data_IF_866198428442
#
_entry.id   IF_866198428442
#
_cell.length_a   1.000
_cell.length_b   1.000
_cell.length_c   1.000
_cell.angle_alpha   90.00
_cell.angle_beta   90.00
_cell.angle_gamma   90.00
#
_symmetry.space_group_name_H-M   'P 1'
#
loop_
_entity.id
_entity.type
_entity.pdbx_description
1 polymer ?
#
# COMPACT_ATOMS: atom_id res chain seq x y z
N UNK A 1 -29.37 -27.95 24.86
CA UNK A 1 -28.87 -26.74 24.82
C UNK A 1 -28.18 -26.66 23.11
N UNK A 2 -27.98 -26.15 22.44
CA UNK A 2 -26.95 -26.30 21.48
C UNK A 2 -25.90 -24.74 21.46
N UNK A 3 -24.83 -24.94 21.58
CA UNK A 3 -23.63 -23.66 21.62
C UNK A 3 -22.94 -23.85 20.14
N UNK A 4 -24.20 -22.77 19.33
CA UNK A 4 -23.44 -22.87 18.54
C UNK A 4 -22.47 -21.42 18.07
N UNK A 5 -20.66 -21.76 18.43
CA UNK A 5 -19.93 -20.81 18.99
C UNK A 5 -19.91 -20.08 17.20
N UNK A 6 -20.10 -19.21 17.04
CA UNK A 6 -20.35 -18.01 15.79
C UNK A 6 -19.21 -17.73 16.49
N UNK A 7 -17.90 -18.32 15.83
CA UNK A 7 -16.79 -17.72 15.17
C UNK A 7 -16.92 -16.26 14.54
N UNK A 8 -17.63 -14.97 15.13
CA UNK A 8 -17.02 -14.07 14.16
C UNK A 8 -15.36 -13.86 14.10
N UNK A 9 -15.40 -14.24 12.44
CA UNK A 9 -13.94 -14.44 11.52
C UNK A 9 -14.05 -12.68 12.59
N UNK A 10 -13.28 -12.00 13.20
CA UNK A 10 -12.35 -10.89 13.29
C UNK A 10 -11.42 -10.70 12.29
N UNK A 11 -11.88 -10.41 11.24
CA UNK A 11 -10.41 -9.95 10.22
C UNK A 11 -9.54 -10.06 10.61
N UNK A 12 -8.49 -10.57 10.87
CA UNK A 12 -7.09 -9.96 11.21
C UNK A 12 -6.72 -8.76 10.58
N UNK A 13 -6.78 -7.36 11.76
CA UNK A 13 -6.41 -6.68 11.04
C UNK A 13 -4.78 -6.34 10.40
N UNK A 14 -4.89 -5.74 8.93
CA UNK A 14 -3.82 -5.80 8.67
C UNK A 14 -2.64 -5.13 9.72
N UNK A 15 -1.27 -5.59 9.22
CA UNK A 15 -0.78 -5.08 10.12
C UNK A 15 0.93 -4.70 8.98
N UNK A 16 1.53 -3.21 9.74
CA UNK A 16 2.44 -3.06 8.60
C UNK A 16 3.72 -2.96 9.43
N UNK A 17 4.83 -3.63 9.20
CA UNK A 17 6.08 -3.89 9.64
C UNK A 17 5.76 -4.42 11.15
N UNK A 18 4.60 -5.11 11.20
CA UNK A 18 4.20 -5.97 12.70
C UNK A 18 3.53 -5.02 13.75
N UNK A 19 3.41 -3.61 13.19
CA UNK A 19 2.28 -3.33 14.00
C UNK A 19 1.22 -3.01 13.42
N UNK A 20 -0.47 -3.52 13.85
CA UNK A 20 -1.53 -3.31 13.84
C UNK A 20 -2.27 -2.41 13.26
N UNK A 21 -2.72 -2.19 12.11
CA UNK A 21 -3.21 -0.78 11.73
C UNK A 21 -4.63 -0.48 12.32
N UNK A 22 -4.58 -0.52 13.21
CA UNK A 22 -5.66 -0.19 14.26
C UNK A 22 -5.25 1.12 15.27
N UNK A 23 -5.82 1.43 16.12
CA UNK A 23 -5.86 2.43 16.96
C UNK A 23 -5.47 3.37 17.25
N UNK A 24 -4.79 4.16 18.22
CA UNK A 24 -4.36 5.92 17.99
C UNK A 24 -3.47 6.28 16.79
N UNK A 25 -3.60 7.09 16.28
CA UNK A 25 -2.21 7.81 15.30
C UNK A 25 -1.50 7.90 15.82
N UNK A 26 -0.97 8.68 17.35
CA UNK A 26 -0.25 9.06 17.39
C UNK A 26 0.58 7.62 18.36
N UNK A 27 0.06 6.41 18.40
CA UNK A 27 0.88 5.35 18.84
C UNK A 27 1.15 4.55 17.73
N UNK A 28 0.03 4.22 16.94
CA UNK A 28 1.06 3.79 15.28
C UNK A 28 2.34 4.92 15.32
N UNK A 29 2.13 5.84 15.07
CA UNK A 29 3.50 6.81 14.63
C UNK A 29 4.72 6.24 15.88
N UNK A 30 4.42 5.96 16.71
CA UNK A 30 5.59 6.02 17.57
C UNK A 30 6.44 4.56 17.57
N UNK A 31 5.53 4.08 17.33
CA UNK A 31 5.94 2.65 16.98
C UNK A 31 6.76 2.52 15.49
N UNK A 32 6.10 3.32 14.68
CA UNK A 32 6.91 3.44 13.78
C UNK A 32 8.18 4.04 13.29
N UNK A 33 8.05 4.92 13.84
CA UNK A 33 9.49 5.56 14.50
C UNK A 33 10.63 4.42 14.75
N UNK A 34 9.76 4.25 16.01
CA UNK A 34 10.86 2.40 16.90
C UNK A 34 11.11 1.67 15.73
N UNK A 35 10.76 1.31 14.29
CA UNK A 35 10.92 0.58 13.37
C UNK A 35 12.32 1.47 12.47
N UNK A 36 12.36 2.42 12.66
CA UNK A 36 13.46 2.86 11.80
C UNK A 36 12.75 4.15 10.77
N UNK A 37 11.77 4.22 10.73
CA UNK A 37 10.80 5.29 9.52
C UNK A 37 10.98 7.15 10.61
N UNK A 38 11.48 7.59 9.21
CA UNK A 38 11.35 9.62 9.80
C UNK A 38 10.17 10.27 9.38
N UNK A 39 9.40 10.36 10.34
CA UNK A 39 8.37 11.55 10.09
C UNK A 39 8.64 12.50 8.88
N UNK A 40 8.27 12.91 7.95
CA UNK A 40 8.95 14.16 7.09
C UNK A 40 7.99 14.91 7.46
N UNK A 41 6.77 14.86 7.83
CA UNK A 41 5.32 16.21 7.86
C UNK A 41 4.15 14.93 8.27
N UNK A 42 3.03 16.17 8.35
CA UNK A 42 1.84 15.51 9.12
C UNK A 42 0.77 16.74 7.80
N UNK A 43 -0.42 16.23 6.87
CA UNK A 43 -1.08 17.19 6.66
C UNK A 43 -2.43 16.58 6.61
N UNK A 44 -3.48 17.38 6.93
CA UNK A 44 -4.72 17.01 7.45
C UNK A 44 -4.62 15.65 8.31
N UNK A 45 -5.15 14.48 7.87
CA UNK A 45 -5.31 13.05 8.68
C UNK A 45 -4.28 12.21 8.15
N UNK A 46 -3.60 12.91 7.24
CA UNK A 46 -2.35 11.93 6.90
C UNK A 46 -0.80 12.41 7.68
N UNK A 47 -0.18 11.37 8.25
CA UNK A 47 1.53 11.42 8.51
C UNK A 47 2.69 10.73 7.57
N UNK A 48 3.22 11.87 7.10
CA UNK A 48 3.94 11.29 6.53
C UNK A 48 5.53 11.07 6.38
N UNK A 49 6.26 9.52 6.07
CA UNK A 49 7.64 9.10 6.74
C UNK A 49 8.05 8.69 5.30
N UNK A 50 9.68 8.86 5.55
CA UNK A 50 10.57 7.80 4.90
C UNK A 50 11.12 6.73 5.52
N UNK A 51 11.35 6.29 5.01
CA UNK A 51 12.05 4.67 5.48
C UNK A 51 12.25 3.70 5.09
N UNK A 52 13.06 2.59 5.14
CA UNK A 52 13.03 1.11 4.02
C UNK A 52 11.70 0.73 4.45
N UNK A 53 11.21 0.37 3.45
CA UNK A 53 10.49 -1.03 2.91
C UNK A 53 11.07 -2.28 1.96
N UNK A 54 11.25 -3.09 3.09
CA UNK A 54 11.68 -4.55 2.26
C UNK A 54 12.66 -4.50 1.64
N UNK A 55 13.71 -3.67 1.82
CA UNK A 55 15.28 -3.03 1.29
C UNK A 55 15.25 -1.71 0.05
N UNK A 56 14.43 -1.47 0.09
CA UNK A 56 13.99 -0.06 -0.81
C UNK A 56 13.40 1.16 -0.19
N UNK A 57 14.46 2.43 -0.08
CA UNK A 57 13.62 3.55 0.08
C UNK A 57 12.24 4.18 -0.16
N UNK A 58 11.10 3.99 0.35
CA UNK A 58 9.67 4.37 0.49
C UNK A 58 9.22 5.64 1.55
N UNK A 59 8.71 6.18 0.49
CA UNK A 59 7.80 6.79 1.39
C UNK A 59 6.52 6.21 1.80
N UNK A 60 6.23 6.76 3.15
CA UNK A 60 5.03 6.03 3.55
C UNK A 60 3.87 6.73 4.12
N UNK A 61 2.92 6.84 3.65
CA UNK A 61 1.69 7.72 4.30
C UNK A 61 1.06 7.15 5.21
N UNK A 62 0.21 7.50 6.59
CA UNK A 62 -0.08 6.47 7.53
C UNK A 62 -2.07 7.78 7.60
N UNK A 63 -3.11 7.20 7.18
CA UNK A 63 -3.68 8.10 6.73
C UNK A 63 -4.62 7.55 8.43
N UNK A 64 -5.32 8.24 9.11
CA UNK A 64 -6.14 8.67 10.15
C UNK A 64 -7.74 8.43 9.79
N UNK A 65 -8.83 8.46 10.85
CA UNK A 65 -10.41 8.21 10.54
C UNK A 65 -10.37 9.96 10.62
N UNK A 66 -11.52 10.13 9.91
CA UNK A 66 -11.81 11.30 9.30
C UNK A 66 -11.89 12.35 11.08
N UNK A 67 -12.18 12.13 12.29
CA UNK A 67 -11.78 12.51 13.58
C UNK A 67 -10.08 12.86 13.58
N UNK A 68 -9.16 12.40 13.09
CA UNK A 68 -8.02 12.42 12.90
C UNK A 68 -7.17 11.21 14.21
N UNK A 69 -8.13 10.63 15.19
CA UNK A 69 -7.62 10.11 16.09
C UNK A 69 -7.40 8.41 15.59
N UNK A 70 -7.82 8.08 14.82
CA UNK A 70 -7.51 6.25 14.69
C UNK A 70 -7.07 5.61 13.43
N UNK A 71 -5.79 5.05 12.94
CA UNK A 71 -5.35 4.60 12.14
C UNK A 71 -6.04 3.74 11.27
N UNK A 72 -6.16 3.86 10.10
CA UNK A 72 -7.00 3.26 9.39
C UNK A 72 -6.95 2.73 7.60
N UNK A 73 -5.29 3.29 7.49
CA UNK A 73 -4.68 2.76 6.30
C UNK A 73 -3.27 3.34 6.29
N UNK A 74 -2.26 2.11 5.72
CA UNK A 74 -1.17 2.67 5.69
C UNK A 74 -1.01 2.59 3.72
N UNK A 75 -0.31 3.84 3.05
CA UNK A 75 0.27 3.63 2.07
C UNK A 75 1.52 3.92 1.73
N UNK A 76 2.09 3.01 1.23
CA UNK A 76 3.46 2.72 0.23
C UNK A 76 3.93 3.40 -0.53
N UNK A 77 4.74 4.24 -1.31
CA UNK A 77 4.85 4.91 -2.38
C UNK A 77 6.49 4.65 -2.87
N UNK A 78 6.59 4.22 -3.90
CA UNK A 78 8.18 4.23 -4.54
C UNK A 78 8.30 5.38 -5.34
N UNK A 79 10.17 5.31 -5.52
CA UNK A 79 10.24 6.71 -6.37
C UNK A 79 9.49 6.13 -8.08
N UNK A 80 8.86 7.45 -8.53
CA UNK A 80 8.70 7.33 -9.79
C UNK A 80 9.82 6.51 -10.91
N UNK A 81 9.57 5.87 -12.24
CA UNK A 81 10.21 5.12 -13.26
C UNK A 81 9.67 5.91 -14.31
N UNK A 82 10.53 6.45 -15.91
CA UNK A 82 10.43 6.43 -16.96
C UNK A 82 10.09 5.03 -17.34
N UNK A 83 10.84 4.22 -16.96
CA UNK A 83 10.24 2.61 -17.44
C UNK A 83 8.97 1.94 -16.95
N UNK A 84 8.22 1.48 -18.10
CA UNK A 84 6.71 1.11 -18.03
C UNK A 84 7.46 -0.53 -17.61
N UNK A 85 8.67 -1.59 -17.81
CA UNK A 85 8.37 -2.41 -16.98
C UNK A 85 8.91 -2.59 -15.82
N UNK A 86 10.04 -1.48 -15.17
CA UNK A 86 10.36 -1.28 -14.10
C UNK A 86 8.85 -0.78 -12.87
N UNK A 87 7.73 -0.18 -13.40
CA UNK A 87 6.76 -0.06 -12.88
C UNK A 87 5.67 -1.14 -12.78
N UNK A 88 5.49 -1.59 -13.86
CA UNK A 88 4.62 -2.70 -13.81
C UNK A 88 5.56 -3.96 -12.78
N UNK A 89 6.70 -4.15 -12.77
CA UNK A 89 7.64 -5.67 -12.16
C UNK A 89 7.67 -5.04 -10.77
N UNK A 90 7.45 -3.74 -10.14
CA UNK A 90 7.62 -3.53 -8.66
C UNK A 90 6.02 -3.54 -8.53
N UNK A 91 5.07 -3.48 -9.60
CA UNK A 91 3.51 -3.10 -9.23
C UNK A 91 3.53 -5.07 -8.77
N UNK A 92 3.87 -5.83 -10.03
CA UNK A 92 3.58 -7.47 -9.57
C UNK A 92 4.57 -7.79 -8.56
N UNK A 93 5.23 -7.48 -8.12
CA UNK A 93 6.18 -8.19 -6.87
C UNK A 93 5.58 -7.50 -5.10
N UNK A 94 5.01 -6.30 -5.59
CA UNK A 94 4.60 -6.30 -4.03
C UNK A 94 2.74 -6.46 -3.85
N UNK A 95 2.22 -6.69 -5.52
CA UNK A 95 0.57 -7.31 -5.49
C UNK A 95 0.97 -9.11 -4.68
N UNK A 96 2.25 -9.82 -5.60
CA UNK A 96 2.48 -11.43 -4.82
C UNK A 96 2.74 -11.03 -3.36
N UNK A 97 3.22 -10.30 -3.16
CA UNK A 97 3.96 -9.86 -1.60
C UNK A 97 2.61 -10.01 -0.75
N UNK A 98 1.80 -8.89 -1.01
CA UNK A 98 0.35 -8.38 -0.14
C UNK A 98 -0.51 -9.93 -0.09
N UNK A 99 -0.39 -10.33 -1.40
CA UNK A 99 -1.10 -11.97 -1.46
C UNK A 99 -0.68 -12.81 -0.60
N UNK A 100 0.60 -13.06 -0.94
CA UNK A 100 1.40 -13.95 -0.22
C UNK A 100 1.08 -13.98 1.72
N UNK A 101 0.80 -12.61 1.95
CA UNK A 101 0.67 -12.21 3.59
C UNK A 101 -0.64 -11.63 4.07
N UNK A 102 -1.23 -11.43 3.33
CA UNK A 102 -3.01 -11.01 3.61
C UNK A 102 -3.81 -12.16 3.21
N UNK A 103 -3.45 -13.09 1.90
CA UNK A 103 -4.50 -13.76 0.93
C UNK A 103 -5.17 -13.05 -0.05
N UNK A 104 -6.08 -14.11 -1.13
CA UNK A 104 -6.25 -13.30 -2.29
C UNK A 104 -7.15 -12.20 -2.06
N UNK A 105 -7.37 -10.98 -2.57
CA UNK A 105 -8.19 -9.86 -3.19
C UNK A 105 -9.33 -10.24 -3.54
N UNK A 106 -10.53 -9.57 -2.91
CA UNK A 106 -11.59 -9.78 -3.27
C UNK A 106 -12.12 -9.41 -4.29
N UNK A 107 -11.52 -8.63 -5.12
CA UNK A 107 -11.74 -8.13 -6.27
C UNK A 107 -10.21 -7.48 -7.10
N UNK A 108 -9.93 -7.72 -8.08
CA UNK A 108 -8.77 -7.81 -9.07
C UNK A 108 -9.07 -7.06 -10.33
N UNK A 109 -8.51 -5.83 -10.60
CA UNK A 109 -9.48 -5.48 -11.86
C UNK A 109 -7.94 -4.55 -12.20
N UNK A 110 -7.36 -5.32 -13.45
CA UNK A 110 -6.26 -4.34 -13.70
C UNK A 110 -6.32 -4.63 -15.75
N UNK A 111 -5.76 -3.85 -16.71
CA UNK A 111 -5.85 -3.81 -17.44
C UNK A 111 -4.35 -3.14 -17.58
N UNK A 112 -3.29 -4.15 -17.74
CA UNK A 112 -1.70 -3.46 -18.31
C UNK A 112 -1.74 -4.05 -19.40
N UNK A 113 -1.70 -3.30 -20.58
CA UNK A 113 -1.01 -3.09 -21.68
C UNK A 113 0.11 -4.01 -22.28
N UNK A 114 0.98 -3.41 -21.42
CA UNK A 114 2.25 -4.34 -21.22
C UNK A 114 2.56 -5.76 -21.30
N UNK A 115 0.77 -6.48 -20.58
CA UNK A 115 1.30 -8.01 -20.54
C UNK A 115 0.83 -8.29 -22.19
N UNK A 116 0.64 -7.85 -22.82
CA UNK A 116 0.14 -8.51 -24.34
C UNK A 116 1.09 -7.78 -25.41
N UNK A 117 1.40 -6.48 -25.17
CA UNK A 117 2.48 -5.94 -26.32
C UNK A 117 4.09 -5.37 -25.11
N UNK A 118 5.39 -5.50 -25.74
CA UNK A 118 6.18 -5.43 -25.61
C UNK A 118 6.47 -3.68 -25.85
N UNK A 119 5.97 -2.77 -25.15
CA UNK A 119 5.63 -1.91 -25.64
C UNK A 119 6.19 -0.93 -24.85
N UNK A 120 8.09 -0.64 -25.14
CA UNK A 120 8.68 0.57 -24.53
C UNK A 120 8.38 2.12 -24.94
N UNK A 121 6.85 2.09 -26.11
CA UNK A 121 6.57 3.26 -26.12
C UNK A 121 5.99 3.55 -25.07
N UNK A 122 5.25 3.18 -23.74
CA UNK A 122 4.24 3.31 -23.07
C UNK A 122 3.93 4.39 -22.12
N UNK A 123 5.48 4.96 -21.75
CA UNK A 123 5.54 6.11 -21.23
C UNK A 123 5.00 7.34 -21.73
N UNK A 124 6.12 7.13 -23.20
CA UNK A 124 5.63 8.15 -23.68
C UNK A 124 4.36 8.12 -24.70
N UNK A 125 3.65 7.30 -24.89
CA UNK A 125 2.06 7.51 -25.08
C UNK A 125 1.24 7.83 -23.97
N UNK A 126 1.61 7.58 -22.33
CA UNK A 126 0.90 7.43 -21.54
C UNK A 126 0.96 9.53 -21.18
N UNK A 127 1.98 9.91 -21.23
CA UNK A 127 2.82 11.55 -21.71
C UNK A 127 1.95 12.14 -22.62
N UNK A 128 1.42 11.35 -23.72
CA UNK A 128 0.48 12.10 -24.93
C UNK A 128 -0.78 11.89 -24.49
N UNK A 129 -1.33 11.21 -23.72
CA UNK A 129 -2.53 10.62 -23.37
C UNK A 129 -3.27 9.92 -24.32
N UNK A 130 -2.38 9.37 -25.01
CA UNK A 130 -3.19 8.33 -26.11
C UNK A 130 -3.63 6.88 -25.32
N UNK A 131 -2.74 6.56 -24.11
CA UNK A 131 -3.23 5.34 -23.93
C UNK A 131 -4.26 4.91 -23.23
N UNK A 132 -5.60 4.49 -23.94
CA UNK A 132 -6.59 3.71 -24.32
C UNK A 132 -6.62 2.83 -22.83
N UNK A 133 -7.95 3.93 -21.87
CA UNK A 133 -7.90 2.91 -20.75
C UNK A 133 -9.47 2.31 -21.20
N UNK A 134 -9.75 0.92 -21.94
CA UNK A 134 -10.83 0.64 -21.92
C UNK A 134 -11.13 -0.84 -21.21
#
# INVERSE_FOLDING_TARGET
>A
MLFAVINIMAQEHLSFKGIPIEGSMTAFCQKLKAKGFTQMGRDNNVTMFTGDFTGRQATVGVGATDDGKSVHSVVVIFDESSEWNTLVNTYDYYKGLYIRKYGEPSACREHNPSRQDSNISLMYELGQGTVLST
#
